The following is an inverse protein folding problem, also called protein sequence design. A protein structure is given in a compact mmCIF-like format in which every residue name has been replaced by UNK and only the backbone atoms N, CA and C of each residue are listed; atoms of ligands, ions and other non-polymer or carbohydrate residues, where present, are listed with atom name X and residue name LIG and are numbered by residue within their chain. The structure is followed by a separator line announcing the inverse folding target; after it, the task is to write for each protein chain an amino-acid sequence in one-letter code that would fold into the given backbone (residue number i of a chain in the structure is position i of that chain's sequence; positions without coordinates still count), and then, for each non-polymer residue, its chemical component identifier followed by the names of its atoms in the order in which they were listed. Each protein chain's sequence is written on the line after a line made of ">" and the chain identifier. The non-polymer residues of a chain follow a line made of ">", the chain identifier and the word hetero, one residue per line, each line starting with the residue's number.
data_IF_215487376057
#
_entry.id   IF_215487376057
#
_cell.length_a   1.000
_cell.length_b   1.000
_cell.length_c   1.000
_cell.angle_alpha   90.00
_cell.angle_beta   90.00
_cell.angle_gamma   90.00
#
_symmetry.space_group_name_H-M   'P 1'
#
loop_
_entity.id
_entity.type
_entity.pdbx_description
1 polymer ?
#
# COMPACT_ATOMS: atom_id res chain seq x y z
N UNK A 1 -1.44 -21.27 27.77
CA UNK A 1 -2.12 -21.03 26.14
C UNK A 1 -1.73 -19.93 25.92
N UNK A 2 -0.18 -19.01 25.00
CA UNK A 2 -0.79 -18.03 24.61
C UNK A 2 -1.04 -17.58 23.61
N UNK A 3 -2.16 -17.65 23.52
CA UNK A 3 -2.81 -17.27 22.14
C UNK A 3 -3.07 -15.81 21.67
N UNK A 4 -2.32 -14.93 22.65
CA UNK A 4 -2.37 -13.55 22.68
C UNK A 4 -1.66 -12.99 21.27
N UNK A 5 -2.24 -12.87 20.14
CA UNK A 5 -2.08 -11.92 18.85
C UNK A 5 -0.74 -12.05 18.23
N UNK A 6 -1.13 -13.12 17.59
CA UNK A 6 -0.27 -13.03 16.13
C UNK A 6 -1.36 -12.47 15.11
N UNK A 7 -0.64 -11.36 15.38
CA UNK A 7 -1.28 -10.01 14.08
C UNK A 7 -0.73 -10.37 12.66
N UNK A 8 -1.94 -10.84 12.03
CA UNK A 8 -1.63 -11.39 10.31
C UNK A 8 -1.04 -11.06 9.56
N UNK A 9 0.87 -11.37 9.45
CA UNK A 9 1.15 -10.74 8.32
C UNK A 9 1.41 -12.24 7.68
N UNK A 10 0.40 -12.41 7.21
CA UNK A 10 -0.17 -13.59 6.26
C UNK A 10 -0.49 -12.79 4.85
N UNK A 11 -0.08 -13.05 3.93
CA UNK A 11 -0.72 -12.80 2.29
C UNK A 11 -2.00 -13.96 2.15
N UNK A 12 -2.53 -13.68 1.27
CA UNK A 12 -3.59 -14.00 0.87
C UNK A 12 -3.72 -15.83 0.83
N UNK A 13 -2.79 -16.62 0.69
CA UNK A 13 -2.10 -17.86 0.80
C UNK A 13 -1.80 -18.03 2.22
N UNK A 14 -2.05 -17.22 3.42
CA UNK A 14 -1.71 -17.83 4.57
C UNK A 14 -0.03 -18.29 4.64
N UNK A 15 0.50 -17.57 3.98
CA UNK A 15 2.35 -17.68 3.71
C UNK A 15 2.83 -15.93 4.40
N UNK A 16 3.80 -15.78 4.92
CA UNK A 16 4.37 -14.63 4.95
C UNK A 16 4.47 -13.65 3.79
N UNK A 17 3.89 -12.48 4.66
CA UNK A 17 3.80 -11.62 4.30
C UNK A 17 5.16 -10.67 3.19
N UNK A 18 5.33 -10.65 2.31
CA UNK A 18 6.44 -9.96 1.28
C UNK A 18 6.35 -8.41 1.50
N UNK A 19 7.33 -7.73 1.16
CA UNK A 19 7.15 -6.11 0.48
C UNK A 19 6.48 -6.37 -0.79
N UNK A 20 5.69 -4.70 -1.07
CA UNK A 20 5.15 -4.71 -2.35
C UNK A 20 6.21 -3.88 -3.14
N UNK A 21 6.58 -3.11 -2.45
CA UNK A 21 7.89 -2.51 -3.44
C UNK A 21 8.88 -1.73 -2.24
N UNK A 22 10.04 -1.01 -2.57
CA UNK A 22 10.99 -0.39 -1.80
C UNK A 22 11.11 0.71 -2.86
N UNK A 23 10.79 0.87 -4.22
CA UNK A 23 11.20 2.11 -5.03
C UNK A 23 10.03 2.39 -5.79
N UNK A 24 9.20 3.23 -5.53
CA UNK A 24 8.95 3.90 -4.41
C UNK A 24 8.79 3.11 -3.28
N UNK A 25 9.42 3.49 -1.93
CA UNK A 25 8.61 3.14 -0.87
C UNK A 25 7.25 2.57 -0.27
N UNK A 26 6.54 2.13 -0.76
CA UNK A 26 5.30 2.09 -0.27
C UNK A 26 4.31 1.74 0.97
N UNK A 27 3.53 1.63 1.70
CA UNK A 27 2.58 1.16 2.31
C UNK A 27 2.70 2.75 3.41
N UNK A 28 1.91 2.77 4.58
CA UNK A 28 0.65 3.64 4.93
C UNK A 28 2.20 4.10 5.92
N UNK A 29 2.58 3.07 6.53
CA UNK A 29 4.21 3.65 7.80
C UNK A 29 5.34 3.69 6.99
N UNK A 30 5.35 3.67 5.55
CA UNK A 30 6.58 2.91 4.68
C UNK A 30 7.58 2.06 5.28
N UNK A 31 6.85 0.80 5.39
CA UNK A 31 7.72 -0.37 5.69
C UNK A 31 7.80 -1.15 4.94
N UNK A 32 7.07 -1.32 3.65
CA UNK A 32 6.94 -2.11 2.34
C UNK A 32 6.09 -2.99 2.54
N UNK A 33 5.61 -3.80 3.06
CA UNK A 33 5.07 -4.84 3.27
C UNK A 33 2.99 -4.27 3.47
N UNK A 34 2.40 -4.28 2.45
CA UNK A 34 0.99 -3.97 3.07
C UNK A 34 0.11 -4.59 4.20
N UNK A 35 0.40 -4.50 5.69
CA UNK A 35 -0.03 -4.70 6.68
C UNK A 35 -0.68 -4.30 7.20
N UNK A 36 -1.89 -4.05 8.10
CA UNK A 36 -2.55 -4.02 8.63
C UNK A 36 -1.45 -3.22 10.09
N UNK A 37 -1.72 -2.10 10.40
CA UNK A 37 -0.67 -1.79 11.39
C UNK A 37 -1.18 -1.32 12.86
N UNK A 38 -2.89 -0.16 12.58
CA UNK A 38 -3.05 -0.01 13.43
C UNK A 38 -4.71 1.05 13.56
N UNK A 39 -5.50 1.25 13.69
CA UNK A 39 -6.89 1.77 13.48
C UNK A 39 -6.35 3.56 13.04
N UNK A 40 -5.42 4.05 12.64
CA UNK A 40 -4.80 4.78 12.15
C UNK A 40 -4.79 4.75 10.71
N UNK A 41 -4.85 3.91 9.60
CA UNK A 41 -4.64 3.14 8.11
C UNK A 41 -6.45 3.22 8.33
N UNK A 42 -7.27 4.52 8.25
CA UNK A 42 -8.86 4.55 7.64
C UNK A 42 -8.52 3.89 6.48
N UNK A 43 -8.17 4.32 5.51
CA UNK A 43 -8.13 3.82 3.90
C UNK A 43 -7.30 1.68 3.79
N UNK A 44 -7.50 1.61 4.73
CA UNK A 44 -7.19 -0.17 4.77
C UNK A 44 -5.65 -0.57 3.49
N UNK A 45 -5.05 0.24 3.57
CA UNK A 45 -3.78 0.00 2.61
C UNK A 45 -3.26 -1.28 2.29
N UNK A 46 -4.25 -2.57 2.17
CA UNK A 46 -3.66 -3.79 2.62
C UNK A 46 -3.64 -4.58 1.10
N UNK A 47 -3.68 -4.09 0.03
CA UNK A 47 -3.72 -4.96 -1.22
C UNK A 47 -2.11 -4.05 -2.05
N UNK A 48 -1.43 -5.24 -2.24
CA UNK A 48 -0.39 -4.79 -2.81
C UNK A 48 -0.68 -5.09 -4.52
N UNK A 49 -0.82 -4.16 -5.53
CA UNK A 49 -1.10 -3.75 -6.84
C UNK A 49 -0.22 -3.36 -7.60
N UNK A 50 -0.50 -3.68 -9.29
CA UNK A 50 0.82 -2.88 -10.02
C UNK A 50 -0.01 -2.45 -10.66
N UNK A 51 0.65 -0.60 -10.78
CA UNK A 51 -0.11 0.26 -11.68
C UNK A 51 -0.14 -0.37 -13.08
N UNK A 52 -1.25 0.10 -13.62
CA UNK A 52 -1.60 0.91 -15.02
C UNK A 52 -2.17 1.93 -15.30
N UNK A 53 -1.92 2.35 -16.29
CA UNK A 53 -2.22 3.92 -16.95
C UNK A 53 -3.64 4.26 -16.72
N UNK A 54 -4.63 3.65 -16.81
CA UNK A 54 -6.14 3.60 -17.14
C UNK A 54 -6.45 3.05 -15.21
N UNK A 55 -6.12 2.33 -14.28
CA UNK A 55 -6.27 2.63 -13.25
C UNK A 55 -6.06 4.05 -12.45
N UNK A 56 -4.43 4.47 -12.82
CA UNK A 56 -4.43 5.94 -12.30
C UNK A 56 -5.15 6.31 -12.78
N UNK A 57 -5.75 7.06 -14.28
CA UNK A 57 -6.64 7.81 -14.86
C UNK A 57 -8.17 7.43 -14.24
N UNK A 58 -8.25 6.03 -14.03
CA UNK A 58 -9.79 6.27 -12.94
C UNK A 58 -10.03 6.91 -12.03
N UNK A 59 -8.91 6.27 -10.81
CA UNK A 59 -8.85 6.52 -9.53
C UNK A 59 -8.66 8.01 -9.25
N UNK A 60 -8.14 8.88 -10.31
CA UNK A 60 -7.92 9.98 -10.07
C UNK A 60 -9.21 10.73 -9.99
N UNK A 61 -10.34 10.44 -11.12
CA UNK A 61 -11.34 10.80 -11.14
C UNK A 61 -12.36 10.21 -9.98
N UNK A 62 -11.92 9.54 -9.40
CA UNK A 62 -12.68 8.88 -8.31
C UNK A 62 -12.27 9.89 -7.12
N UNK A 63 -11.25 10.67 -7.33
CA UNK A 63 -11.06 11.86 -6.11
C UNK A 63 -9.65 11.26 -5.66
N UNK A 64 -9.08 10.26 -6.17
CA UNK A 64 -8.24 9.65 -5.35
C UNK A 64 -6.67 9.51 -6.45
N UNK A 65 -6.45 10.80 -6.41
CA UNK A 65 -4.91 10.84 -7.20
C UNK A 65 -3.76 10.02 -6.69
N UNK A 66 -3.63 9.31 -7.15
CA UNK A 66 -1.97 8.70 -7.15
C UNK A 66 -1.04 9.12 -7.92
N UNK A 67 -1.13 9.85 -8.63
CA UNK A 67 -0.28 10.11 -10.36
C UNK A 67 0.17 11.74 -9.75
N UNK A 68 -0.21 13.13 -8.82
CA UNK A 68 0.28 13.56 -8.75
C UNK A 68 1.15 13.73 -7.48
N UNK A 69 2.65 14.23 -7.63
CA UNK A 69 3.75 14.41 -6.84
C UNK A 69 2.96 15.14 -5.76
N UNK A 70 3.16 15.08 -4.26
CA UNK A 70 3.01 15.77 -3.21
C UNK A 70 4.47 15.45 -2.29
N UNK A 71 4.72 16.94 -2.37
CA UNK A 71 6.16 17.49 -1.76
C UNK A 71 5.70 17.73 -0.24
N UNK A 72 5.28 18.11 -0.17
CA UNK A 72 4.41 18.09 1.52
C UNK A 72 4.39 16.23 2.34
N UNK A 73 4.10 15.74 1.81
CA UNK A 73 4.03 13.69 2.04
C UNK A 73 4.79 13.06 2.08
N UNK A 74 5.60 13.70 0.67
CA UNK A 74 6.91 12.70 0.20
C UNK A 74 6.71 12.01 -0.62
N UNK A 75 5.57 12.50 -1.18
CA UNK A 75 4.69 11.37 -2.16
C UNK A 75 5.39 11.41 -3.47
N UNK A 76 6.11 10.65 -4.40
CA UNK A 76 6.25 10.89 -5.52
C UNK A 76 5.60 11.19 -7.43
N UNK A 77 3.98 10.56 -6.38
CA UNK A 77 3.47 10.17 -7.71
C UNK A 77 3.72 8.91 -7.93
N UNK A 78 2.68 7.90 -8.27
CA UNK A 78 2.89 6.24 -8.95
C UNK A 78 2.99 6.96 -10.19
N UNK A 79 3.55 5.49 -11.02
CA UNK A 79 3.73 5.78 -12.54
C UNK A 79 3.08 4.39 -13.14
N UNK A 80 3.30 3.69 -14.26
CA UNK A 80 2.61 2.88 -14.83
C UNK A 80 3.90 2.05 -14.51
N UNK A 81 3.89 0.36 -14.10
CA UNK A 81 4.39 -0.69 -13.38
C UNK A 81 5.05 -0.74 -11.86
N UNK A 82 4.77 1.33 -11.57
CA UNK A 82 5.15 1.13 -9.88
C UNK A 82 3.92 0.19 -8.97
N UNK A 83 4.71 -0.22 -7.79
CA UNK A 83 3.91 -0.91 -6.92
C UNK A 83 3.94 -0.21 -5.41
#
# INVERSE_FOLDING_TARGET
>A
MSRVLKLNRRNVFGKRLQSCSTSPLTEYYRTGPCKWHSSSDYGVHRVCAQMTTEFLAFTRSRGNDLSTSQNSSGFAGLRENDR
#
